data_IF_843863304182
#
_entry.id   IF_843863304182
#
_cell.length_a   1.000
_cell.length_b   1.000
_cell.length_c   1.000
_cell.angle_alpha   90.00
_cell.angle_beta   90.00
_cell.angle_gamma   90.00
#
_symmetry.space_group_name_H-M   'P 1'
#
loop_
_entity.id
_entity.type
_entity.pdbx_description
1 polymer ?
#
# COMPACT_ATOMS: atom_id res chain seq x y z
N UNK A 1 9.57 17.84 24.00
CA UNK A 1 10.01 17.21 23.62
C UNK A 1 10.30 16.57 21.80
N UNK A 2 10.75 16.13 21.55
CA UNK A 2 11.43 16.17 20.14
C UNK A 2 10.30 15.72 19.52
N UNK A 3 10.35 15.83 18.30
CA UNK A 3 9.66 15.69 17.18
C UNK A 3 10.43 13.48 17.20
N UNK A 4 9.51 12.63 17.54
CA UNK A 4 9.51 11.49 17.62
C UNK A 4 10.45 10.94 15.67
N UNK A 5 11.47 10.37 15.81
CA UNK A 5 11.93 10.36 14.02
C UNK A 5 10.81 9.17 13.84
N UNK A 6 10.14 9.71 12.70
CA UNK A 6 9.17 8.47 12.23
C UNK A 6 9.50 7.52 11.25
N UNK A 7 11.06 7.47 11.11
CA UNK A 7 11.73 6.31 10.19
C UNK A 7 12.37 5.58 10.97
N UNK A 8 11.72 5.36 12.66
CA UNK A 8 12.54 4.58 13.40
C UNK A 8 10.90 4.14 13.64
N UNK A 9 11.09 2.50 14.51
CA UNK A 9 9.92 2.12 14.76
C UNK A 9 8.97 3.11 16.21
N UNK A 10 8.00 2.74 16.12
CA UNK A 10 6.87 3.81 17.07
C UNK A 10 7.05 2.91 18.13
N UNK A 11 6.33 3.55 19.03
CA UNK A 11 6.53 3.51 20.60
C UNK A 11 5.89 2.56 20.83
N UNK A 12 4.39 2.25 20.07
CA UNK A 12 3.88 0.55 20.13
C UNK A 12 4.18 -0.27 20.16
N UNK A 13 4.42 -1.94 21.32
CA UNK A 13 4.18 -3.01 20.99
C UNK A 13 3.42 -3.66 19.82
N UNK A 14 3.75 -4.15 19.10
CA UNK A 14 3.30 -4.72 18.16
C UNK A 14 2.89 -6.69 18.16
N UNK A 15 1.35 -6.67 17.75
CA UNK A 15 1.21 -8.14 17.33
C UNK A 15 0.82 -8.75 16.08
N UNK A 16 1.12 -9.92 15.91
CA UNK A 16 0.74 -10.19 14.29
C UNK A 16 -0.36 -11.48 14.39
N UNK A 17 -1.47 -11.43 13.72
CA UNK A 17 -2.18 -12.37 13.37
C UNK A 17 -2.21 -13.00 12.08
N UNK A 18 -2.99 -14.17 11.62
CA UNK A 18 -3.06 -14.53 11.01
C UNK A 18 -4.63 -14.86 10.87
N UNK A 19 -5.62 -14.90 10.05
CA UNK A 19 -6.87 -14.82 9.41
C UNK A 19 -6.81 -15.81 8.61
N UNK A 20 -7.53 -17.25 8.46
CA UNK A 20 -7.85 -17.83 7.49
C UNK A 20 -8.97 -17.32 6.18
N UNK A 21 -8.97 -17.82 4.98
CA UNK A 21 -9.87 -17.59 4.45
C UNK A 21 -11.41 -18.29 4.00
N UNK A 22 -12.21 -18.32 3.68
CA UNK A 22 -13.61 -18.47 3.59
C UNK A 22 -12.87 -20.34 2.83
N UNK A 23 -12.92 -21.58 3.27
CA UNK A 23 -12.68 -22.39 2.37
C UNK A 23 -13.99 -22.34 1.19
N UNK A 24 -13.18 -22.86 0.11
CA UNK A 24 -14.32 -23.02 -1.13
C UNK A 24 -14.87 -23.87 -0.96
N UNK A 25 -16.26 -24.03 -0.23
CA UNK A 25 -17.44 -25.24 -0.32
C UNK A 25 -17.80 -25.59 -2.07
N UNK A 26 -17.67 -26.89 -2.12
CA UNK A 26 -18.56 -27.45 -3.10
C UNK A 26 -19.83 -27.29 -2.95
N UNK A 27 -20.30 -26.75 -4.42
CA UNK A 27 -21.79 -26.56 -4.21
C UNK A 27 -22.65 -26.91 -3.88
N UNK A 28 -23.45 -26.87 -2.70
CA UNK A 28 -24.34 -28.04 -1.77
C UNK A 28 -25.65 -26.84 -1.50
N UNK A 29 -26.82 -26.68 -2.25
CA UNK A 29 -28.06 -26.03 -2.19
C UNK A 29 -28.54 -26.44 -0.65
N UNK A 30 -28.70 -25.35 0.24
CA UNK A 30 -28.74 -25.64 1.30
C UNK A 30 -29.32 -23.88 2.04
N UNK A 31 -30.98 -24.02 2.47
CA UNK A 31 -31.52 -23.28 2.97
C UNK A 31 -30.78 -22.10 3.75
N UNK A 32 -30.66 -20.61 3.80
CA UNK A 32 -29.80 -20.04 4.94
C UNK A 32 -30.67 -19.68 5.81
N UNK A 33 -30.10 -19.78 7.34
CA UNK A 33 -30.74 -19.17 8.35
C UNK A 33 -30.00 -18.22 8.11
N UNK A 34 -30.91 -17.09 9.70
CA UNK A 34 -30.48 -15.70 9.57
C UNK A 34 -29.37 -15.65 10.73
N UNK A 35 -28.80 -14.45 10.53
CA UNK A 35 -27.71 -14.35 11.82
C UNK A 35 -26.29 -15.11 11.76
N UNK A 36 -24.95 -15.02 11.15
CA UNK A 36 -23.57 -15.23 11.89
C UNK A 36 -22.96 -14.06 11.60
N UNK A 37 -22.40 -13.54 12.66
CA UNK A 37 -21.71 -12.27 12.34
C UNK A 37 -20.29 -12.54 12.37
N UNK A 38 -19.50 -13.89 11.54
CA UNK A 38 -18.47 -14.39 11.56
C UNK A 38 -18.21 -14.94 10.00
N UNK A 39 -18.36 -14.48 9.31
CA UNK A 39 -17.89 -15.38 8.26
C UNK A 39 -16.81 -14.79 7.96
N UNK A 40 -15.68 -15.63 7.46
CA UNK A 40 -14.33 -15.20 7.26
C UNK A 40 -14.23 -14.46 5.93
N UNK A 41 -12.87 -13.91 5.76
CA UNK A 41 -12.38 -13.08 4.77
C UNK A 41 -12.78 -13.39 3.08
N UNK A 42 -12.83 -13.20 1.85
CA UNK A 42 -12.17 -13.61 0.96
C UNK A 42 -10.98 -14.08 0.37
N UNK A 43 -10.01 -13.67 1.14
CA UNK A 43 -8.63 -13.88 1.44
C UNK A 43 -8.26 -14.41 2.48
N UNK A 44 -6.99 -14.83 2.64
CA UNK A 44 -6.26 -15.09 3.90
C UNK A 44 -5.66 -14.02 4.15
N UNK A 45 -5.49 -13.08 5.34
CA UNK A 45 -4.92 -12.39 5.87
C UNK A 45 -4.16 -11.96 6.35
N UNK A 46 -2.95 -11.37 6.86
CA UNK A 46 -1.85 -11.29 7.35
C UNK A 46 -2.55 -9.52 8.20
N UNK A 47 -2.71 -9.77 9.74
CA UNK A 47 -2.88 -8.98 10.40
C UNK A 47 -1.66 -8.02 11.58
N UNK A 48 -1.29 -7.02 11.61
CA UNK A 48 -0.32 -6.55 12.16
C UNK A 48 -0.83 -5.53 12.74
N UNK A 49 -1.22 -5.62 14.53
CA UNK A 49 -1.99 -4.77 15.25
C UNK A 49 -0.84 -4.15 16.51
N UNK A 50 -1.30 -2.76 17.21
CA UNK A 50 -0.50 -2.18 18.12
C UNK A 50 -1.63 -3.47 19.21
N UNK A 51 -0.53 -3.58 20.17
CA UNK A 51 -1.04 -4.31 21.69
C UNK A 51 -1.83 -3.24 22.47
N UNK A 52 -1.62 -2.41 22.17
CA UNK A 52 -2.10 -1.51 23.43
C UNK A 52 -3.69 -1.20 23.45
N UNK A 53 -4.77 -0.79 24.15
CA UNK A 53 -5.85 -0.78 23.89
C UNK A 53 -6.09 0.79 23.01
N UNK A 54 -7.23 1.02 21.85
CA UNK A 54 -7.18 2.03 21.47
C UNK A 54 -7.89 1.83 20.25
N UNK A 55 -8.95 2.79 19.54
CA UNK A 55 -8.89 3.05 18.42
C UNK A 55 -8.35 3.22 16.91
N UNK A 56 -8.16 2.80 16.18
CA UNK A 56 -6.58 2.97 15.13
C UNK A 56 -7.47 3.00 14.22
N UNK A 57 -6.93 3.80 13.19
CA UNK A 57 -6.67 3.78 11.86
C UNK A 57 -6.57 3.06 10.83
N UNK A 58 -6.41 2.09 9.93
CA UNK A 58 -6.82 0.78 9.12
C UNK A 58 -5.78 1.22 7.89
N UNK A 59 -4.78 0.54 7.30
CA UNK A 59 -3.89 0.42 6.17
C UNK A 59 -3.91 -1.20 5.89
N UNK A 60 -4.99 -0.95 4.54
CA UNK A 60 -5.07 -2.05 3.42
C UNK A 60 -4.20 -2.27 2.31
N UNK A 61 -3.34 -3.24 2.66
CA UNK A 61 -1.71 -2.96 2.26
C UNK A 61 -1.58 -4.10 1.06
N UNK A 62 -1.69 -4.13 -0.34
CA UNK A 62 -1.61 -4.72 -1.13
C UNK A 62 -0.25 -5.39 -2.09
N UNK A 63 0.22 -6.76 -1.80
CA UNK A 63 1.13 -7.20 -2.42
C UNK A 63 1.79 -6.91 -3.75
N UNK A 64 3.00 -6.79 -4.51
CA UNK A 64 3.03 -6.76 -5.45
C UNK A 64 3.47 -8.05 -6.24
N UNK A 65 3.12 -8.33 -7.79
CA UNK A 65 3.02 -9.39 -8.12
C UNK A 65 4.01 -11.13 -8.15
N UNK A 66 3.09 -11.63 -7.85
CA UNK A 66 3.59 -13.28 -7.25
C UNK A 66 4.49 -13.20 -5.78
N UNK A 67 4.48 -11.76 -5.14
CA UNK A 67 4.92 -12.01 -4.05
C UNK A 67 3.84 -12.39 -2.79
N UNK A 68 4.51 -12.44 -1.69
CA UNK A 68 3.94 -13.27 -0.51
C UNK A 68 3.51 -11.63 0.44
N UNK A 69 2.30 -11.78 0.91
CA UNK A 69 2.24 -10.70 2.09
C UNK A 69 2.93 -11.00 3.11
N UNK A 70 3.67 -11.58 3.98
CA UNK A 70 4.68 -11.78 4.49
C UNK A 70 6.19 -11.39 4.30
N UNK A 71 6.62 -10.89 2.61
CA UNK A 71 7.30 -10.19 2.93
C UNK A 71 7.40 -9.13 2.77
N UNK A 72 6.40 -8.16 3.59
CA UNK A 72 6.47 -7.06 4.14
C UNK A 72 6.17 -6.83 5.48
N UNK A 73 6.23 -7.35 6.08
CA UNK A 73 6.07 -7.67 7.54
C UNK A 73 6.97 -6.59 8.91
N UNK A 74 8.04 -6.18 8.02
CA UNK A 74 8.96 -5.38 9.19
C UNK A 74 8.49 -4.08 8.35
N UNK A 75 7.92 -3.77 7.62
CA UNK A 75 6.82 -2.29 7.09
C UNK A 75 5.96 -2.52 7.99
N UNK A 76 4.96 -3.24 7.82
CA UNK A 76 3.74 -3.50 9.07
C UNK A 76 3.95 -3.46 9.82
N UNK A 77 5.27 -4.31 10.65
CA UNK A 77 5.52 -3.90 12.40
C UNK A 77 5.95 -2.32 12.45
N UNK A 78 6.61 -2.13 11.70
CA UNK A 78 7.13 -0.54 11.20
C UNK A 78 5.64 0.77 11.53
N UNK A 79 4.76 0.36 10.67
CA UNK A 79 3.37 1.29 10.41
C UNK A 79 2.42 0.68 11.89
N UNK A 80 2.43 -0.32 11.92
CA UNK A 80 1.86 -0.70 13.34
C UNK A 80 2.43 -0.52 14.85
N UNK A 81 3.42 -0.22 14.97
CA UNK A 81 4.29 0.33 16.11
C UNK A 81 3.77 2.04 16.14
N UNK A 82 3.46 3.11 14.93
CA UNK A 82 2.76 4.11 15.04
C UNK A 82 1.50 4.43 15.07
N UNK A 83 0.83 2.90 15.63
CA UNK A 83 -0.85 3.08 15.89
C UNK A 83 -1.36 3.02 14.42
N UNK A 84 -1.14 1.99 13.77
CA UNK A 84 -1.76 1.79 12.68
C UNK A 84 -2.62 0.06 13.20
N UNK A 85 -3.49 -0.68 12.16
CA UNK A 85 -4.04 -1.58 11.82
C UNK A 85 -3.02 -2.16 10.70
N UNK A 86 -2.20 -2.44 10.39
CA UNK A 86 -2.31 -3.11 8.86
C UNK A 86 -3.00 -4.44 8.53
N UNK A 87 -3.53 -4.57 7.65
CA UNK A 87 -4.24 -5.82 7.24
C UNK A 87 -3.45 -5.86 5.57
N UNK A 88 -3.06 -7.27 5.22
CA UNK A 88 -2.31 -7.25 4.23
C UNK A 88 -2.88 -8.99 3.59
N UNK A 89 -3.98 -8.73 2.89
CA UNK A 89 -4.35 -9.96 2.06
C UNK A 89 -3.51 -10.72 1.60
N UNK A 90 -2.84 -12.22 1.06
CA UNK A 90 -2.47 -12.93 -0.10
C UNK A 90 -3.33 -13.15 -1.12
N UNK A 91 -3.41 -12.50 -1.94
CA UNK A 91 -4.20 -11.91 -3.07
C UNK A 91 -4.64 -13.68 -3.65
N UNK A 92 -3.06 -14.07 -4.09
CA UNK A 92 -3.07 -15.37 -5.09
C UNK A 92 -2.00 -15.56 -4.58
N UNK A 93 -1.16 -17.08 -5.10
CA UNK A 93 -0.23 -17.76 -5.07
C UNK A 93 0.51 -18.04 -6.59
N UNK A 94 -0.77 -17.87 -7.62
CA UNK A 94 -0.25 -17.63 -8.82
C UNK A 94 -1.28 -16.30 -9.62
N UNK A 95 -0.96 -15.80 -10.36
CA UNK A 95 -1.44 -14.70 -10.84
C UNK A 95 -1.30 -14.43 -12.71
N UNK A 96 -2.09 -14.56 -14.09
CA UNK A 96 -1.56 -13.52 -15.23
C UNK A 96 -1.57 -12.48 -15.05
N UNK A 97 -1.64 -11.88 -15.87
CA UNK A 97 -1.32 -10.08 -16.22
C UNK A 97 -2.25 -9.43 -15.96
N UNK A 98 -3.92 -9.68 -15.95
CA UNK A 98 -4.54 -9.21 -16.13
C UNK A 98 -4.81 -8.85 -14.29
N UNK A 99 -4.88 -7.46 -13.72
CA UNK A 99 -5.59 -7.25 -12.36
C UNK A 99 -7.15 -6.64 -11.71
N UNK A 100 -7.41 -7.32 -12.91
CA UNK A 100 -9.17 -7.13 -12.44
C UNK A 100 -9.81 -7.59 -11.08
N UNK A 101 -8.92 -9.09 -11.35
CA UNK A 101 -9.66 -10.26 -10.25
C UNK A 101 -9.40 -9.57 -8.58
N UNK A 102 -7.74 -8.76 -8.54
CA UNK A 102 -7.15 -8.16 -7.79
C UNK A 102 -8.10 -6.90 -6.97
N UNK A 103 -8.56 -6.30 -8.16
CA UNK A 103 -9.24 -4.57 -7.30
C UNK A 103 -10.40 -5.63 -7.65
N UNK A 104 -11.16 -6.50 -7.70
CA UNK A 104 -12.36 -6.69 -7.14
C UNK A 104 -12.33 -7.59 -5.74
N UNK A 105 -11.31 -8.39 -6.03
CA UNK A 105 -10.98 -9.18 -4.58
C UNK A 105 -10.80 -8.07 -3.26
N UNK A 106 -10.13 -7.19 -3.65
CA UNK A 106 -9.54 -5.55 -2.38
C UNK A 106 -10.84 -5.28 -2.31
N UNK A 107 -11.80 -4.84 -2.97
CA UNK A 107 -13.08 -4.44 -3.05
C UNK A 107 -13.95 -5.23 -1.55
N UNK A 108 -14.09 -7.08 -2.02
CA UNK A 108 -14.83 -7.40 -1.16
C UNK A 108 -14.15 -7.77 -0.13
N UNK A 109 -12.89 -7.53 0.28
CA UNK A 109 -12.17 -7.39 1.86
C UNK A 109 -12.68 -6.26 2.37
N UNK A 110 -12.49 -4.95 1.33
CA UNK A 110 -13.53 -3.84 2.49
C UNK A 110 -14.51 -3.68 2.92
N UNK A 111 -15.60 -4.55 1.50
CA UNK A 111 -16.65 -4.54 2.38
C UNK A 111 -17.15 -5.65 3.41
N UNK A 112 -16.02 -6.59 3.49
CA UNK A 112 -16.30 -7.60 4.81
C UNK A 112 -15.71 -7.05 6.10
N UNK A 113 -14.84 -5.54 5.93
CA UNK A 113 -14.18 -5.00 7.12
C UNK A 113 -15.62 -4.84 8.14
N UNK A 114 -16.49 -4.24 8.21
CA UNK A 114 -17.33 -4.01 9.05
C UNK A 114 -18.29 -4.75 9.61
N UNK A 115 -18.15 -5.86 9.29
CA UNK A 115 -19.42 -7.38 9.55
C UNK A 115 -17.85 -7.92 10.51
N UNK A 116 -16.78 -8.26 9.47
CA UNK A 116 -15.93 -9.43 9.87
C UNK A 116 -14.69 -9.23 10.63
N UNK A 117 -13.71 -8.15 10.74
CA UNK A 117 -12.92 -7.72 11.36
C UNK A 117 -12.91 -7.83 12.69
N UNK A 118 -13.45 -6.70 13.62
CA UNK A 118 -13.78 -6.64 14.54
C UNK A 118 -13.96 -7.97 15.75
N UNK A 119 -14.42 -8.90 15.03
CA UNK A 119 -14.91 -10.09 15.67
C UNK A 119 -13.60 -11.18 15.71
N UNK A 120 -12.48 -10.63 14.73
CA UNK A 120 -11.04 -11.81 15.18
C UNK A 120 -9.91 -10.65 15.37
N UNK A 121 -10.50 -9.37 16.09
CA UNK A 121 -9.32 -8.91 16.78
C UNK A 121 -9.84 -9.08 18.40
N UNK A 122 -8.40 -8.63 19.58
CA UNK A 122 -8.28 -8.28 20.43
C UNK A 122 -9.80 -7.57 21.19
N UNK A 123 -10.11 -7.40 22.07
CA UNK A 123 -11.44 -7.08 22.33
C UNK A 123 -11.11 -5.19 22.60
N UNK A 124 -10.01 -5.31 23.08
CA UNK A 124 -8.81 -3.90 23.13
C UNK A 124 -9.05 -3.38 22.21
N UNK A 125 -8.74 -3.43 20.95
CA UNK A 125 -8.21 -2.83 19.64
C UNK A 125 -9.21 -3.14 18.48
N UNK A 126 -9.67 -1.48 18.28
CA UNK A 126 -10.89 -1.38 17.81
C UNK A 126 -10.45 -0.52 16.37
N UNK A 127 -10.58 -0.91 15.03
CA UNK A 127 -10.50 -0.48 14.26
C UNK A 127 -11.47 0.65 13.55
N UNK A 128 -10.80 1.68 13.50
CA UNK A 128 -11.57 3.17 12.74
C UNK A 128 -12.17 3.02 11.38
N UNK A 129 -12.83 2.40 10.85
CA UNK A 129 -13.20 2.44 9.84
C UNK A 129 -13.95 3.15 8.97
N UNK A 130 -13.68 4.62 9.53
CA UNK A 130 -14.09 5.44 8.67
C UNK A 130 -12.68 6.17 8.40
N UNK A 131 -11.64 5.61 8.71
CA UNK A 131 -9.77 5.86 8.15
C UNK A 131 -9.16 4.75 7.97
N UNK A 132 -10.15 4.18 6.74
CA UNK A 132 -8.98 2.88 6.12
C UNK A 132 -8.34 4.15 4.79
N UNK A 133 -7.38 3.74 4.67
CA UNK A 133 -6.32 3.72 3.51
C UNK A 133 -6.10 3.00 2.83
N UNK A 134 -6.13 2.69 1.77
CA UNK A 134 -5.57 1.64 0.68
C UNK A 134 -3.95 1.81 0.47
N UNK A 135 -3.60 0.70 0.54
CA UNK A 135 -1.98 0.84 -0.72
C UNK A 135 -1.39 -0.45 -1.20
N UNK A 136 -0.59 -0.61 -1.53
CA UNK A 136 0.38 -1.30 -2.48
C UNK A 136 1.79 -1.29 -2.83
N UNK A 137 2.27 -1.79 -3.08
CA UNK A 137 3.57 -1.78 -3.60
C UNK A 137 2.96 -2.64 -5.09
N UNK A 138 4.16 -2.26 -6.19
CA UNK A 138 4.54 -2.63 -7.84
C UNK A 138 2.80 -2.61 -8.46
N UNK A 139 2.30 -3.80 -8.93
CA UNK A 139 0.79 -4.96 -9.39
C UNK A 139 -0.11 -4.13 -8.13
N UNK A 140 0.59 -4.53 -6.72
CA UNK A 140 -0.04 -3.73 -5.72
C UNK A 140 -0.58 -2.88 -5.41
N UNK A 141 0.25 -1.93 -5.71
CA UNK A 141 0.01 -0.32 -5.99
C UNK A 141 -1.26 0.18 -7.01
N UNK A 142 -0.99 -0.29 -8.32
CA UNK A 142 -1.81 -0.24 -9.29
C UNK A 142 -3.59 -1.12 -8.95
N UNK A 143 -3.46 -2.44 -8.51
CA UNK A 143 -4.91 -2.59 -7.64
C UNK A 143 -5.27 -1.50 -6.34
N UNK A 144 -4.73 -0.91 -5.71
CA UNK A 144 -4.35 0.35 -4.72
C UNK A 144 -5.53 1.62 -5.48
N UNK A 145 -4.60 2.06 -6.20
CA UNK A 145 -5.42 3.01 -7.09
C UNK A 145 -6.86 2.63 -7.94
N UNK A 146 -6.52 0.94 -8.54
CA UNK A 146 -7.68 0.63 -9.55
C UNK A 146 -9.44 0.79 -8.37
N UNK A 147 -8.88 0.39 -7.00
CA UNK A 147 -9.66 0.63 -6.07
C UNK A 147 -9.92 1.61 -5.87
N UNK A 148 -9.32 2.78 -4.95
CA UNK A 148 -9.40 3.96 -4.69
C UNK A 148 -10.18 4.60 -6.06
N UNK A 149 -9.82 4.38 -7.33
CA UNK A 149 -10.73 5.09 -8.43
C UNK A 149 -11.83 4.05 -8.94
N UNK A 150 -12.29 3.38 -8.21
CA UNK A 150 -14.07 2.80 -8.49
C UNK A 150 -13.75 1.99 -9.66
N UNK A 151 -12.36 1.40 -10.14
CA UNK A 151 -13.06 0.55 -11.18
C UNK A 151 -13.34 -0.92 -10.83
N UNK A 152 -13.54 -0.99 -9.83
CA UNK A 152 -14.20 -2.35 -9.53
C UNK A 152 -16.09 -2.06 -10.14
N UNK A 153 -16.38 -3.26 -10.54
CA UNK A 153 -18.42 -3.75 -10.20
C UNK A 153 -18.46 -5.00 -9.05
N UNK A 154 -19.17 -4.30 -8.17
CA UNK A 154 -19.26 -2.87 -8.04
C UNK A 154 -18.55 -2.03 -7.21
N UNK A 155 -18.62 -0.66 -7.53
CA UNK A 155 -17.13 -0.21 -6.72
C UNK A 155 -17.31 0.20 -5.37
N UNK A 156 -15.99 0.00 -4.65
CA UNK A 156 -16.34 -0.43 -2.60
C UNK A 156 -17.78 0.44 -2.42
N UNK A 157 -18.28 0.43 -0.98
CA UNK A 157 -19.41 0.91 -0.94
C UNK A 157 -18.60 2.16 0.44
N UNK A 158 -17.64 1.74 0.97
CA UNK A 158 -16.93 2.69 1.71
C UNK A 158 -15.72 3.20 1.44
N UNK A 159 -15.89 4.67 1.11
CA UNK A 159 -14.77 5.28 0.37
C UNK A 159 -13.86 5.25 1.20
N UNK A 160 -12.32 5.10 0.40
CA UNK A 160 -10.95 4.92 1.32
C UNK A 160 -10.97 6.97 1.43
N UNK A 161 -9.99 6.89 2.88
CA UNK A 161 -9.31 8.34 3.16
C UNK A 161 -8.50 8.04 2.43
N UNK A 162 -7.10 7.39 2.18
CA UNK A 162 -6.41 8.04 1.54
C UNK A 162 -5.90 6.85 0.28
N UNK A 163 -5.22 7.31 -0.36
CA UNK A 163 -4.11 6.44 -1.34
C UNK A 163 -2.90 6.28 -1.46
N UNK A 164 -2.04 4.91 -1.43
CA UNK A 164 -0.55 4.81 -1.66
C UNK A 164 -0.12 4.02 -1.90
N UNK A 165 0.41 4.53 -3.51
CA UNK A 165 1.28 3.63 -4.17
C UNK A 165 2.87 3.57 -3.76
N UNK A 166 3.21 2.44 -3.39
CA UNK A 166 4.76 1.73 -3.33
C UNK A 166 5.27 1.20 -4.51
N UNK A 167 6.23 2.05 -5.21
CA UNK A 167 6.90 2.06 -6.44
C UNK A 167 5.80 1.58 -7.51
N UNK A 168 3.96 1.70 -7.81
CA UNK A 168 3.25 1.38 -8.40
C UNK A 168 3.28 0.76 -10.02
N UNK A 169 3.08 0.25 -10.46
CA UNK A 169 3.39 -0.32 -11.91
C UNK A 169 2.10 -0.98 -13.04
N UNK A 170 2.00 0.07 -14.06
CA UNK A 170 1.09 -0.19 -14.40
C UNK A 170 0.50 -1.04 -15.46
N UNK A 171 2.28 -1.39 -16.10
CA UNK A 171 1.91 -3.06 -17.00
C UNK A 171 3.75 -2.98 -17.64
N UNK A 172 4.18 -3.13 -18.48
CA UNK A 172 5.02 -3.15 -19.12
C UNK A 172 6.25 -1.99 -20.41
N UNK A 173 5.52 -0.99 -20.38
CA UNK A 173 6.08 -0.30 -21.16
C UNK A 173 4.64 0.64 -21.51
N UNK A 174 5.10 1.69 -21.92
CA UNK A 174 3.84 3.20 -22.15
C UNK A 174 3.42 2.71 -23.49
N UNK A 175 1.65 2.35 -23.39
CA UNK A 175 0.91 1.90 -24.55
C UNK A 175 0.97 0.43 -24.22
N UNK A 176 1.55 -0.46 -23.07
CA UNK A 176 1.28 -1.40 -22.75
C UNK A 176 1.25 -2.30 -21.48
N UNK A 177 0.66 -1.40 -21.26
CA UNK A 177 0.26 -1.76 -19.93
C UNK A 177 -0.90 -2.57 -19.75
N UNK A 178 -1.06 -3.21 -18.82
CA UNK A 178 -1.80 -4.37 -18.11
C UNK A 178 -2.84 -4.29 -17.62
N UNK A 179 -3.97 -5.17 -18.36
CA UNK A 179 -5.35 -5.36 -17.94
C UNK A 179 -5.48 -4.92 -16.14
N UNK A 180 -6.59 -3.92 -15.95
CA UNK A 180 -7.34 -2.99 -16.36
C UNK A 180 -6.26 -1.47 -16.08
N UNK A 181 -6.52 -0.73 -17.29
CA UNK A 181 -5.51 -0.26 -17.91
C UNK A 181 -6.00 1.00 -16.40
N UNK A 182 -4.89 1.57 -15.68
CA UNK A 182 -4.90 2.87 -14.67
C UNK A 182 -4.62 4.09 -15.12
N UNK A 183 -3.33 4.14 -15.81
CA UNK A 183 -3.31 5.58 -16.48
C UNK A 183 -3.63 5.42 -17.90
N UNK A 184 -3.98 6.43 -17.85
CA UNK A 184 -4.47 7.05 -19.10
C UNK A 184 -3.65 8.79 -19.99
N UNK A 185 -2.80 8.85 -19.03
CA UNK A 185 -1.73 9.40 -19.15
C UNK A 185 -2.04 11.11 -19.82
N UNK A 186 -3.03 11.53 -18.84
CA UNK A 186 -3.71 12.40 -18.88
C UNK A 186 -3.03 13.41 -17.31
N UNK A 187 -2.61 14.74 -17.34
CA UNK A 187 -2.55 15.60 -16.25
C UNK A 187 -3.22 15.40 -14.93
N UNK A 188 -3.16 15.28 -14.10
CA UNK A 188 -4.22 15.03 -12.74
C UNK A 188 -5.55 14.55 -13.23
N UNK A 189 -5.32 13.35 -14.01
CA UNK A 189 -6.61 12.93 -14.49
C UNK A 189 -7.34 11.93 -13.67
N UNK A 190 -6.62 11.35 -12.58
CA UNK A 190 -7.51 10.54 -11.12
C UNK A 190 -8.29 11.31 -10.86
N UNK A 191 -10.14 10.89 -11.20
CA UNK A 191 -10.89 11.74 -10.90
C UNK A 191 -11.37 11.43 -9.49
N UNK A 192 -10.75 11.32 -8.46
CA UNK A 192 -10.67 11.26 -7.37
C UNK A 192 -10.05 12.77 -6.54
N UNK A 193 -10.77 12.87 -5.10
CA UNK A 193 -10.40 13.66 -4.40
C UNK A 193 -9.38 13.60 -3.38
N UNK A 194 -9.15 12.06 -3.14
CA UNK A 194 -8.53 11.29 -2.68
C UNK A 194 -7.02 11.49 -2.36
N UNK A 195 -6.68 11.84 -1.00
CA UNK A 195 -5.09 12.39 -0.85
C UNK A 195 -4.38 11.22 -1.34
N UNK A 196 -3.57 11.13 -2.38
CA UNK A 196 -2.48 10.32 -3.06
C UNK A 196 -1.03 10.19 -2.17
N UNK A 197 -0.60 9.44 -1.68
CA UNK A 197 1.13 9.75 -1.90
C UNK A 197 1.73 7.98 -3.02
N UNK A 198 2.46 8.61 -3.04
CA UNK A 198 3.39 8.19 -4.05
C UNK A 198 4.78 8.15 -3.72
N UNK A 199 5.53 6.77 -3.52
CA UNK A 199 6.82 6.27 -2.92
C UNK A 199 7.23 5.47 -4.60
N UNK A 200 8.37 6.60 -4.45
CA UNK A 200 9.28 5.76 -5.71
C UNK A 200 10.65 5.09 -5.45
N UNK A 201 10.92 4.15 -6.19
CA UNK A 201 12.41 4.06 -6.50
C UNK A 201 13.06 4.10 -8.09
N UNK A 202 14.51 4.56 -7.31
CA UNK A 202 15.42 5.34 -8.36
C UNK A 202 15.94 4.47 -9.49
N UNK A 203 16.03 3.17 -8.97
CA UNK A 203 16.12 2.35 -9.72
C UNK A 203 15.59 0.79 -10.28
N UNK A 204 14.26 1.16 -9.97
CA UNK A 204 12.97 0.61 -10.33
C UNK A 204 13.01 0.71 -12.04
N UNK A 205 13.34 1.92 -12.76
CA UNK A 205 13.43 2.10 -14.43
C UNK A 205 14.92 1.05 -15.00
N UNK A 206 15.92 0.66 -13.94
CA UNK A 206 17.18 0.38 -14.41
C UNK A 206 17.05 -1.05 -15.00
N UNK A 207 17.03 -1.62 -15.99
CA UNK A 207 17.69 -3.20 -16.35
C UNK A 207 18.53 -3.85 -15.61
N UNK A 208 18.71 -4.74 -14.90
CA UNK A 208 19.46 -5.40 -14.21
C UNK A 208 20.39 -6.09 -14.75
N UNK A 209 20.31 -6.13 -16.10
CA UNK A 209 21.11 -6.94 -17.18
C UNK A 209 20.29 -7.23 -18.46
N UNK A 210 20.49 -7.67 -19.77
CA UNK A 210 20.60 -7.59 -20.67
C UNK A 210 19.30 -8.93 -20.65
N UNK A 211 19.29 -9.92 -20.23
CA UNK A 211 18.05 -10.57 -19.92
C UNK A 211 16.65 -10.11 -18.93
N UNK A 212 17.37 -9.34 -18.40
CA UNK A 212 16.29 -8.90 -17.23
C UNK A 212 15.78 -7.44 -17.19
N UNK A 213 14.53 -7.26 -17.84
CA UNK A 213 13.95 -5.57 -18.07
C UNK A 213 14.10 -5.11 -16.63
N UNK A 214 13.57 -3.96 -17.03
CA UNK A 214 13.42 -2.85 -15.68
C UNK A 214 12.21 -3.72 -15.20
N UNK A 215 11.65 -3.78 -13.71
CA UNK A 215 10.95 -4.11 -12.99
C UNK A 215 9.62 -2.59 -12.77
N UNK A 216 10.13 -1.44 -12.66
CA UNK A 216 9.31 -0.48 -12.91
C UNK A 216 9.62 0.18 -14.13
N UNK A 217 9.02 0.13 -15.40
CA UNK A 217 9.73 1.08 -16.47
C UNK A 217 9.28 2.14 -16.48
N UNK A 218 9.32 3.23 -17.01
CA UNK A 218 9.34 4.13 -17.66
C UNK A 218 8.07 4.29 -18.33
N UNK A 219 7.29 5.29 -17.70
CA UNK A 219 5.89 5.29 -18.73
C UNK A 219 5.22 4.43 -18.38
N UNK A 220 5.10 3.91 -17.26
CA UNK A 220 3.77 3.13 -16.32
C UNK A 220 4.35 2.86 -14.99
N UNK A 221 4.71 3.68 -14.62
CA UNK A 221 5.46 3.56 -13.20
C UNK A 221 5.30 5.13 -12.15
N UNK A 222 5.80 5.00 -11.00
CA UNK A 222 5.58 5.53 -9.88
C UNK A 222 5.21 7.44 -10.40
N UNK A 223 6.50 7.64 -11.31
CA UNK A 223 6.19 9.10 -12.04
C UNK A 223 4.73 9.39 -12.62
N UNK A 224 4.74 8.02 -13.68
CA UNK A 224 3.40 8.23 -14.22
C UNK A 224 1.85 8.62 -13.34
N UNK A 225 2.57 7.61 -12.20
CA UNK A 225 0.86 7.78 -11.06
C UNK A 225 0.69 8.73 -10.66
N UNK A 226 2.11 9.48 -10.11
CA UNK A 226 2.28 11.13 -9.44
C UNK A 226 1.36 11.88 -10.40
N UNK A 227 1.76 12.41 -11.53
CA UNK A 227 1.77 12.81 -12.87
C UNK A 227 -0.15 13.12 -12.71
N UNK A 228 -0.85 11.76 -13.01
CA UNK A 228 -2.35 11.70 -13.03
C UNK A 228 -2.82 12.09 -11.31
N UNK A 229 -2.31 12.06 -10.74
CA UNK A 229 -2.64 12.09 -9.27
C UNK A 229 -3.38 13.70 -9.25
N UNK A 230 -4.28 14.07 -8.32
CA UNK A 230 -5.31 15.57 -8.63
C UNK A 230 -4.39 15.25 -6.72
N UNK A 231 -4.47 16.84 -6.52
CA UNK A 231 -4.37 17.73 -5.43
C UNK A 231 -5.26 17.04 -4.18
N UNK A 232 -4.70 16.90 -3.01
CA UNK A 232 -3.66 16.93 -2.80
C UNK A 232 -2.69 15.24 -3.06
N UNK A 233 -1.64 15.71 -3.33
CA UNK A 233 -0.92 14.41 -4.00
C UNK A 233 0.92 14.67 -3.14
N UNK A 234 1.59 13.52 -2.94
CA UNK A 234 2.54 13.84 -2.16
C UNK A 234 3.57 12.87 -2.98
N UNK A 235 4.78 13.36 -3.75
CA UNK A 235 5.62 11.94 -4.26
C UNK A 235 7.26 12.43 -3.14
N UNK A 236 7.85 11.31 -3.26
CA UNK A 236 9.20 10.96 -2.76
C UNK A 236 9.57 10.15 -3.51
N UNK A 237 10.93 10.03 -3.74
CA UNK A 237 11.72 9.20 -4.53
C UNK A 237 13.42 8.45 -3.75
N UNK A 238 13.72 7.58 -3.41
CA UNK A 238 14.69 7.08 -3.54
C UNK A 238 15.42 7.11 -4.45
N UNK A 239 16.61 7.56 -4.63
CA UNK A 239 17.62 7.45 -5.43
C UNK A 239 18.47 6.09 -6.11
N UNK A 240 18.97 5.72 -4.64
CA UNK A 240 20.04 4.58 -5.16
C UNK A 240 18.77 3.34 -4.67
N UNK A 241 17.85 3.41 -4.70
CA UNK A 241 17.07 1.61 -4.60
C UNK A 241 16.38 1.41 -5.85
N UNK A 242 15.87 -0.03 -5.63
CA UNK A 242 15.57 -1.08 -6.88
C UNK A 242 13.74 -1.16 -6.47
N UNK A 243 13.06 -1.64 -7.35
CA UNK A 243 11.77 -2.29 -6.99
C UNK A 243 11.93 -3.15 -5.81
N UNK A 244 12.52 -3.90 -5.51
CA UNK A 244 12.42 -4.66 -4.62
C UNK A 244 12.73 -4.75 -3.09
N UNK A 245 13.52 -3.30 -2.66
CA UNK A 245 14.04 -2.84 -1.72
C UNK A 245 12.71 -2.47 -0.87
N UNK A 246 12.00 -2.33 -0.97
CA UNK A 246 10.95 -2.29 -0.14
C UNK A 246 10.15 -3.50 0.89
N UNK A 247 10.66 -4.44 0.64
CA UNK A 247 11.12 -5.88 1.09
C UNK A 247 11.02 -5.90 2.74
N UNK A 248 11.65 -7.04 3.25
CA UNK A 248 11.85 -7.60 4.35
C UNK A 248 13.09 -8.26 3.81
N UNK A 249 14.24 -7.86 4.69
CA UNK A 249 15.50 -8.21 4.82
C UNK A 249 15.90 -9.84 4.34
N UNK A 250 14.72 -10.44 4.96
CA UNK A 250 15.08 -11.93 4.76
C UNK A 250 13.71 -12.41 3.75
N UNK A 251 13.77 -12.72 2.76
CA UNK A 251 12.36 -13.35 2.08
C UNK A 251 12.94 -14.61 1.65
N UNK A 252 12.44 -15.86 2.29
CA UNK A 252 12.44 -17.60 2.23
C UNK A 252 11.85 -17.93 0.87
N UNK A 253 12.23 -19.27 0.53
CA UNK A 253 11.68 -19.99 -0.43
C UNK A 253 12.13 -19.06 -1.79
N UNK A 254 11.74 -20.16 -2.63
CA UNK A 254 12.53 -19.54 -4.27
C UNK A 254 11.96 -18.31 -4.69
N UNK A 255 10.60 -18.34 -4.39
CA UNK A 255 10.13 -16.54 -4.65
C UNK A 255 10.96 -15.19 -3.73
N UNK A 256 10.98 -15.37 -2.79
CA UNK A 256 12.44 -14.62 -1.81
C UNK A 256 13.43 -14.80 -2.62
N UNK A 257 14.28 -15.52 -2.88
CA UNK A 257 15.44 -15.40 -3.42
C UNK A 257 15.35 -14.90 -4.39
N UNK A 258 14.00 -15.09 -5.68
CA UNK A 258 13.97 -14.29 -7.05
C UNK A 258 14.27 -12.71 -6.42
N UNK A 259 13.70 -12.62 -5.75
CA UNK A 259 13.18 -10.48 -5.60
C UNK A 259 14.98 -9.96 -5.31
N UNK A 260 15.95 -10.79 -4.85
CA UNK A 260 17.05 -10.31 -4.80
C UNK A 260 17.91 -10.21 -6.36
N UNK A 261 17.27 -11.05 -7.00
CA UNK A 261 18.51 -11.34 -8.44
C UNK A 261 17.39 -10.78 -9.96
N UNK A 262 16.16 -10.53 -9.77
CA UNK A 262 15.38 -9.82 -10.94
C UNK A 262 15.42 -8.45 -11.10
N UNK A 263 15.44 -8.04 -10.33
CA UNK A 263 15.68 -6.57 -10.24
C UNK A 263 17.00 -5.94 -9.79
N UNK A 264 17.67 -4.66 -10.68
CA UNK A 264 17.98 -3.75 -10.29
C UNK A 264 17.92 -3.46 -9.12
N UNK A 265 18.89 -3.68 -8.10
CA UNK A 265 18.85 -3.13 -6.44
C UNK A 265 19.91 -2.44 -6.37
N UNK A 266 19.25 -1.48 -4.86
CA UNK A 266 20.39 -0.84 -3.87
C UNK A 266 21.15 -1.78 -2.76
N UNK A 267 22.05 -1.31 -1.98
CA UNK A 267 22.71 -2.34 -1.34
C UNK A 267 21.91 -2.95 -0.14
N UNK A 268 20.65 -2.45 0.46
CA UNK A 268 20.27 -2.94 1.35
C UNK A 268 18.93 -2.55 1.46
N UNK A 269 18.02 -3.50 1.86
CA UNK A 269 16.94 -3.03 2.13
C UNK A 269 16.13 -2.25 3.37
N UNK A 270 17.03 -2.30 4.42
CA UNK A 270 16.16 -1.72 5.69
C UNK A 270 16.07 -0.65 5.45
N UNK A 271 17.17 0.83 4.87
CA UNK A 271 16.82 1.69 4.98
C UNK A 271 15.77 2.38 4.02
N UNK A 272 15.49 1.59 2.82
CA UNK A 272 14.55 1.94 1.98
C UNK A 272 13.22 1.20 2.73
N UNK A 273 12.79 0.45 3.53
CA UNK A 273 11.64 0.08 3.60
C UNK A 273 11.54 1.18 4.82
N UNK A 274 12.53 1.39 5.84
CA UNK A 274 12.09 2.42 6.85
C UNK A 274 11.93 3.84 6.43
N UNK A 275 12.76 4.45 4.96
CA UNK A 275 11.91 5.57 4.28
C UNK A 275 10.62 5.35 4.52
N UNK A 276 10.18 4.41 3.59
CA UNK A 276 9.09 3.98 2.96
C UNK A 276 8.20 4.15 4.32
N UNK A 277 8.04 3.23 5.13
CA UNK A 277 6.90 3.29 5.95
C UNK A 277 6.92 4.36 6.86
N UNK A 278 8.34 5.19 7.14
CA UNK A 278 8.50 6.32 7.77
C UNK A 278 7.73 7.59 7.29
N UNK A 279 7.76 7.47 5.55
CA UNK A 279 6.57 8.35 4.39
C UNK A 279 5.53 8.03 5.12
N UNK A 280 5.00 6.84 4.85
CA UNK A 280 3.54 6.47 5.08
C UNK A 280 2.92 6.83 6.29
N UNK A 281 3.50 7.11 7.21
CA UNK A 281 3.03 6.97 8.96
C UNK A 281 3.02 8.77 8.76
N UNK A 282 4.15 9.25 8.03
CA UNK A 282 3.92 10.95 8.23
C UNK A 282 2.75 11.49 7.28
N UNK A 283 2.72 10.65 5.70
CA UNK A 283 1.43 11.13 5.21
C UNK A 283 0.26 10.72 6.07
N UNK A 284 -0.23 9.53 6.86
CA UNK A 284 -1.45 9.05 7.01
C UNK A 284 -1.18 9.58 8.45
N UNK A 285 -0.59 10.16 9.25
CA UNK A 285 -1.15 11.48 10.39
C UNK A 285 -1.27 12.32 9.80
N UNK A 286 -1.31 13.13 8.84
CA UNK A 286 -1.41 14.37 8.21
C UNK A 286 -3.35 14.15 7.86
N UNK A 287 -3.11 13.29 6.98
CA UNK A 287 -4.56 13.15 6.31
C UNK A 287 -5.91 11.92 7.25
N UNK A 288 -5.71 11.18 8.19
CA UNK A 288 -6.45 10.42 9.18
C UNK A 288 -6.13 10.90 10.41
N UNK A 289 -5.37 11.66 11.03
CA UNK A 289 -5.61 12.20 11.91
C UNK A 289 -5.19 13.56 12.36
N UNK A 290 -4.92 14.57 10.99
CA UNK A 290 -4.97 16.16 11.15
C UNK A 290 -3.72 16.25 11.78
N UNK A 291 -2.74 15.38 12.18
CA UNK A 291 -1.28 15.59 12.37
C UNK A 291 -0.30 15.44 11.40
N UNK A 292 0.11 17.04 10.80
CA UNK A 292 0.76 17.09 9.24
C UNK A 292 2.15 17.41 9.87
N UNK A 293 2.70 17.16 11.42
CA UNK A 293 3.96 18.03 11.49
C UNK A 293 5.40 17.11 11.25
N UNK A 294 5.28 15.92 11.21
CA UNK A 294 6.21 14.72 10.24
C UNK A 294 6.51 14.69 8.94
N UNK A 295 5.33 15.13 8.20
CA UNK A 295 5.25 15.27 7.04
C UNK A 295 5.72 16.27 6.53
N UNK A 296 4.96 17.80 6.91
CA UNK A 296 5.97 19.08 6.40
C UNK A 296 7.76 18.60 7.28
N UNK A 297 8.08 18.29 8.07
CA UNK A 297 9.60 18.45 8.51
C UNK A 297 10.17 17.12 7.30
N UNK A 298 9.37 16.02 7.00
CA UNK A 298 10.36 15.54 5.86
C UNK A 298 10.44 16.10 4.74
N UNK A 299 9.35 17.15 3.94
CA UNK A 299 9.08 17.90 3.10
C UNK A 299 10.25 19.01 3.12
N UNK A 300 10.53 19.36 4.68
CA UNK A 300 11.55 20.58 4.66
C UNK A 300 12.95 20.25 5.01
N UNK A 301 13.13 18.77 5.25
CA UNK A 301 14.32 18.48 5.99
C UNK A 301 14.47 17.17 5.33
N UNK A 302 14.82 16.80 3.72
CA UNK A 302 15.13 15.73 3.10
C UNK A 302 15.81 14.88 3.33
N UNK A 303 17.13 15.59 3.91
CA UNK A 303 18.22 15.19 4.52
C UNK A 303 18.03 13.64 5.34
N UNK A 304 17.32 14.30 6.45
CA UNK A 304 16.83 13.10 7.95
C UNK A 304 16.52 11.76 7.09
N UNK A 305 16.15 11.82 6.02
CA UNK A 305 15.38 10.51 5.71
C UNK A 305 16.76 9.01 5.74
N UNK A 306 16.65 7.97 5.66
CA UNK A 306 17.78 7.26 5.90
C UNK A 306 18.01 6.58 4.46
N UNK A 307 18.20 7.76 3.22
CA UNK A 307 17.74 7.26 1.82
C UNK A 307 17.92 9.01 1.56
N UNK A 308 19.31 8.69 0.30
CA UNK A 308 19.33 9.55 -0.69
C UNK A 308 17.96 9.61 -1.23
N UNK A 309 17.34 10.89 -1.14
CA UNK A 309 16.01 11.25 -1.86
C UNK A 309 16.12 12.30 -2.72
N UNK A 310 15.59 12.48 -3.63
CA UNK A 310 14.77 13.72 -5.09
C UNK A 310 14.33 14.93 -4.09
N UNK A 311 14.17 15.91 -4.20
CA UNK A 311 13.11 16.93 -3.54
C UNK A 311 11.97 16.24 -3.77
N UNK A 312 11.32 16.24 -2.97
CA UNK A 312 10.04 15.89 -2.84
C UNK A 312 9.36 16.81 -3.33
N UNK A 313 8.10 16.10 -4.39
CA UNK A 313 7.20 17.04 -5.04
C UNK A 313 5.55 16.78 -4.57
N UNK A 314 4.81 17.84 -4.53
CA UNK A 314 3.56 17.51 -4.00
C UNK A 314 2.91 18.32 -4.50
N UNK A 315 1.36 18.25 -4.97
CA UNK A 315 0.38 19.23 -5.28
C UNK A 315 -0.62 19.42 -4.30
N UNK A 316 -0.87 20.92 -3.86
CA UNK A 316 -1.58 21.16 -3.50
C UNK A 316 -2.73 21.65 -3.69
N UNK A 317 -4.01 21.85 -3.15
CA UNK A 317 -5.64 22.41 -3.10
C UNK A 317 -5.02 23.75 -3.26
N UNK A 318 -5.26 24.44 -4.94
CA UNK A 318 -4.70 26.03 -4.73
C UNK A 318 -6.40 26.85 -3.56
N UNK A 319 -5.94 27.95 -2.77
CA UNK A 319 -6.67 28.29 -2.15
C UNK A 319 -7.89 29.51 -2.95
N UNK A 320 -8.94 28.51 -3.09
CA UNK A 320 -9.79 29.55 -4.22
C UNK A 320 -9.87 30.73 -3.22
N UNK A 321 -9.45 31.68 -4.34
CA UNK A 321 -9.31 33.22 -3.40
C UNK A 321 -10.97 33.56 -3.53
N UNK A 322 -11.23 34.03 -1.92
CA UNK A 322 -12.71 34.71 -1.61
C UNK A 322 -12.11 35.73 -2.03
N UNK A 323 -13.23 36.30 -3.42
CA UNK A 323 -13.45 37.03 -3.29
C UNK A 323 -14.24 38.18 -2.29
#
# INVERSE_FOLDING_TARGET
MGLEDVFKEGPLPTQTLTIPATATAPCCHGRASPMEPTALPPKPLLVIIPSQEGDYPVLFFLHGYLLLNSYYSQLFRHIASHGYITIAPQMYTAAGPDATPEIRDAVAITEWLPTGLSGRLPAHVRPDLQKVAVAGHSRGGKVAFGAALGRATPPPSLPYAAVVGVDPVDGMAAGRQTPPMILGYGDHDFNNSIPALVIGSGLGPVRRNPLFPPCAPAGVNHVDFFRECRAPAYHFVATEYGHQDFLDDETGGVRGRATYCLCKNGTAREPMRRFAAGVIVAFLNAWLRNDSADLQDVLANPSRAPVKMEPPECYFLEKVPTL
#
